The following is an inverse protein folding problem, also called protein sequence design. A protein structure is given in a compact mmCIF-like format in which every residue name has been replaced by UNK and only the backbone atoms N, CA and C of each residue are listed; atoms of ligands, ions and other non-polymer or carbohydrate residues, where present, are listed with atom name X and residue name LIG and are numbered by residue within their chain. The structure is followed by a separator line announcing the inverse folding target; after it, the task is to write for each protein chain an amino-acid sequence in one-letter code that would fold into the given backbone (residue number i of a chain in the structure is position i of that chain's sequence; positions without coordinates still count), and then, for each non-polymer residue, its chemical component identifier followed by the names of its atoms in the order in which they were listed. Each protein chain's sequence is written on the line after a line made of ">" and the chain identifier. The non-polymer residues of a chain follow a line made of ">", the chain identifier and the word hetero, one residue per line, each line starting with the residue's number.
data_IF_706282078752
#
_entry.id   IF_706282078752
#
_cell.length_a   1.000
_cell.length_b   1.000
_cell.length_c   1.000
_cell.angle_alpha   90.00
_cell.angle_beta   90.00
_cell.angle_gamma   90.00
#
_symmetry.space_group_name_H-M   'P 1'
#
loop_
_entity.id
_entity.type
_entity.pdbx_description
1 polymer ?
#
# COMPACT_ATOMS: atom_id res chain seq x y z
N UNK A 1 -14.35 -6.12 4.68
CA UNK A 1 -13.19 -7.00 4.74
C UNK A 1 -13.08 -6.45 6.25
N UNK A 2 -13.67 -5.84 7.21
CA UNK A 2 -13.27 -5.89 8.56
C UNK A 2 -14.37 -6.21 9.60
N UNK A 3 -15.21 -5.72 8.57
CA UNK A 3 -16.63 -6.43 9.25
C UNK A 3 -17.12 -7.55 9.10
N UNK A 4 -16.44 -8.15 8.16
CA UNK A 4 -16.80 -9.88 7.90
C UNK A 4 -16.13 -10.43 8.32
N UNK A 5 -14.03 -9.72 8.42
CA UNK A 5 -13.44 -10.48 9.72
C UNK A 5 -14.00 -10.82 11.14
N UNK A 6 -14.71 -9.45 11.92
CA UNK A 6 -15.48 -9.62 13.11
C UNK A 6 -16.32 -10.56 13.20
N UNK A 7 -17.35 -10.85 12.13
CA UNK A 7 -18.45 -12.10 12.04
C UNK A 7 -18.15 -13.23 12.11
N UNK A 8 -16.80 -13.02 11.48
CA UNK A 8 -15.96 -14.80 11.51
C UNK A 8 -16.48 -15.75 10.27
N UNK A 9 -17.07 -15.08 9.28
CA UNK A 9 -17.61 -15.41 8.30
C UNK A 9 -17.31 -16.03 6.88
N UNK A 10 -16.68 -17.12 6.93
CA UNK A 10 -15.76 -17.39 5.83
C UNK A 10 -16.02 -16.72 3.78
N UNK A 11 -17.37 -16.94 4.02
CA UNK A 11 -18.37 -17.15 2.74
C UNK A 11 -17.80 -15.43 3.06
N UNK A 12 -18.77 -14.36 3.72
CA UNK A 12 -18.20 -12.92 3.68
C UNK A 12 -17.61 -12.51 3.27
N UNK A 13 -15.93 -12.85 4.23
CA UNK A 13 -14.54 -12.87 4.00
C UNK A 13 -14.16 -13.09 2.80
N UNK A 14 -14.66 -13.67 2.12
CA UNK A 14 -14.12 -14.73 0.70
C UNK A 14 -14.50 -13.27 -0.51
N UNK A 15 -15.97 -12.76 -0.17
CA UNK A 15 -16.42 -12.20 -0.84
C UNK A 15 -16.32 -11.12 -0.72
N UNK A 16 -15.54 -10.37 0.53
CA UNK A 16 -15.04 -9.68 0.86
C UNK A 16 -13.59 -8.93 -0.25
N UNK A 17 -12.66 -10.16 -0.06
CA UNK A 17 -11.61 -9.84 -0.68
C UNK A 17 -11.88 -10.28 -1.98
N UNK A 18 -12.48 -10.65 -2.83
CA UNK A 18 -13.11 -10.99 -4.22
C UNK A 18 -13.40 -9.58 -4.32
N UNK A 19 -14.13 -8.97 -4.07
CA UNK A 19 -14.40 -7.05 -4.26
C UNK A 19 -13.14 -6.46 -4.20
N UNK A 20 -12.65 -6.66 -3.02
CA UNK A 20 -11.10 -5.81 -2.72
C UNK A 20 -10.11 -5.89 -3.89
N UNK A 21 -9.68 -7.16 -4.35
CA UNK A 21 -9.39 -7.57 -5.28
C UNK A 21 -9.88 -7.06 -6.73
N UNK A 22 -11.11 -7.31 -6.83
CA UNK A 22 -11.92 -6.26 -8.41
C UNK A 22 -11.16 -4.36 -8.32
N UNK A 23 -11.24 -4.13 -6.94
CA UNK A 23 -10.66 -2.87 -7.30
C UNK A 23 -9.31 -2.55 -7.42
N UNK A 24 -8.42 -3.27 -6.92
CA UNK A 24 -7.19 -3.32 -7.31
C UNK A 24 -7.21 -3.60 -9.03
N UNK A 25 -7.26 -4.24 -9.47
CA UNK A 25 -7.48 -4.59 -10.96
C UNK A 25 -8.06 -3.15 -11.65
N UNK A 26 -9.06 -2.59 -11.14
CA UNK A 26 -9.13 -1.17 -11.78
C UNK A 26 -8.24 -0.26 -11.36
N UNK A 27 -7.52 0.10 -10.39
CA UNK A 27 -6.62 0.68 -10.30
C UNK A 27 -5.24 0.59 -11.15
N UNK A 28 -4.82 -0.68 -11.18
CA UNK A 28 -3.97 -1.27 -11.78
C UNK A 28 -4.26 -0.85 -13.41
N UNK A 29 -5.60 -1.27 -13.99
CA UNK A 29 -5.88 -0.57 -15.57
C UNK A 29 -5.66 0.33 -16.23
N UNK A 30 -6.19 1.44 -14.91
CA UNK A 30 -5.92 2.58 -15.22
C UNK A 30 -4.76 3.47 -15.00
N UNK A 31 -4.09 2.82 -14.25
CA UNK A 31 -2.46 2.94 -14.01
C UNK A 31 -1.63 2.82 -15.23
N UNK A 32 -2.05 1.61 -16.30
CA UNK A 32 -1.07 1.27 -16.98
C UNK A 32 -1.50 2.16 -18.75
N UNK A 33 -2.58 2.78 -18.18
CA UNK A 33 -2.73 3.65 -19.34
C UNK A 33 -1.32 4.76 -19.45
N UNK A 34 -0.75 4.52 -20.98
CA UNK A 34 0.20 5.61 -21.20
C UNK A 34 0.00 7.10 -20.80
N UNK A 35 -1.39 7.46 -20.78
CA UNK A 35 -1.91 9.14 -20.64
C UNK A 35 -2.37 9.00 -19.12
N UNK A 36 -2.35 8.12 -18.27
CA UNK A 36 -2.20 8.45 -16.92
C UNK A 36 -1.30 9.31 -16.22
N UNK A 37 -2.21 10.72 -15.79
CA UNK A 37 -1.86 11.69 -15.37
C UNK A 37 -0.79 12.07 -13.81
N UNK A 38 -0.69 10.65 -13.49
CA UNK A 38 0.07 10.15 -12.39
C UNK A 38 1.73 10.18 -12.39
N UNK A 39 2.40 11.07 -11.52
CA UNK A 39 3.68 10.91 -11.51
C UNK A 39 4.34 9.29 -11.72
N UNK A 40 5.22 8.82 -12.60
CA UNK A 40 5.77 7.78 -12.62
C UNK A 40 6.42 6.99 -11.52
N UNK A 41 6.80 7.94 -10.60
CA UNK A 41 7.32 7.22 -9.41
C UNK A 41 6.11 6.77 -8.42
N UNK A 42 4.97 7.54 -8.24
CA UNK A 42 3.61 7.09 -7.43
C UNK A 42 3.10 6.23 -8.18
N UNK A 43 3.20 6.02 -9.69
CA UNK A 43 2.68 5.08 -10.31
C UNK A 43 3.16 3.86 -10.22
N UNK A 44 4.54 3.68 -10.40
CA UNK A 44 5.37 2.56 -10.45
C UNK A 44 5.05 1.70 -8.35
N UNK A 45 4.69 2.82 -7.74
CA UNK A 45 4.56 2.75 -5.90
C UNK A 45 3.33 1.93 -5.85
N UNK A 46 2.37 2.40 -7.28
CA UNK A 46 1.19 1.74 -6.96
C UNK A 46 0.74 0.36 -7.40
N UNK A 47 1.34 0.39 -8.43
CA UNK A 47 1.39 -1.05 -8.92
C UNK A 47 2.37 -2.39 -8.74
N UNK A 48 3.54 -1.85 -7.96
CA UNK A 48 4.08 -2.69 -6.94
C UNK A 48 3.14 -3.38 -5.96
N UNK A 49 2.47 -1.96 -5.52
CA UNK A 49 1.41 -2.76 -4.28
C UNK A 49 0.58 -2.87 -5.02
N UNK A 50 0.06 -2.96 -5.72
CA UNK A 50 -1.21 -4.06 -6.53
C UNK A 50 -0.86 -4.95 -6.74
N UNK A 51 0.26 -5.43 -7.26
CA UNK A 51 0.97 -6.84 -7.30
C UNK A 51 1.42 -7.82 -6.06
N UNK A 52 1.60 -6.73 -4.79
CA UNK A 52 1.43 -7.72 -3.50
C UNK A 52 0.25 -7.88 -2.77
N UNK A 53 -0.88 -6.95 -3.07
CA UNK A 53 -2.72 -7.55 -2.91
C UNK A 53 -2.75 -8.49 -3.25
N UNK A 54 -3.03 -8.57 -4.95
CA UNK A 54 -3.22 -9.92 -5.73
C UNK A 54 -2.83 -10.95 -5.16
N UNK A 55 -1.43 -11.19 -4.75
CA UNK A 55 -0.75 -12.15 -4.56
C UNK A 55 -0.84 -12.90 -2.61
N UNK A 56 -1.44 -12.16 -2.24
CA UNK A 56 -1.85 -12.03 -0.97
C UNK A 56 -3.61 -12.23 -0.62
N UNK A 57 -4.00 -11.71 -1.92
CA UNK A 57 -5.61 -12.48 -2.05
C UNK A 57 -5.74 -13.70 -2.30
N UNK A 58 -5.20 -13.89 -3.52
CA UNK A 58 -4.58 -15.34 -3.94
C UNK A 58 -4.26 -16.51 -3.05
N UNK A 59 -3.29 -15.50 -2.15
CA UNK A 59 -3.50 -16.53 -0.57
C UNK A 59 -4.34 -17.13 0.03
N UNK A 60 -5.03 -15.85 0.22
CA UNK A 60 -6.27 -16.25 1.35
C UNK A 60 -7.59 -16.97 0.80
N UNK A 61 -7.54 -16.59 -1.07
CA UNK A 61 -8.56 -17.29 -1.72
C UNK A 61 -8.19 -18.73 -1.68
N UNK A 62 -7.46 -19.04 -1.76
CA UNK A 62 -6.94 -20.95 -1.79
C UNK A 62 -7.15 -20.96 -0.38
N UNK A 63 -6.68 -20.57 0.67
CA UNK A 63 -6.78 -21.45 1.85
C UNK A 63 -7.74 -20.07 2.56
N UNK A 64 -8.49 -20.01 3.08
CA UNK A 64 -9.52 -18.84 3.57
C UNK A 64 -9.26 -19.27 5.08
N UNK A 65 -8.28 -18.48 5.70
CA UNK A 65 -8.34 -18.37 7.36
C UNK A 65 -8.49 -16.77 7.54
N UNK A 66 -8.84 -16.59 8.84
CA UNK A 66 -9.15 -15.50 9.16
C UNK A 66 -7.84 -14.53 9.57
N UNK A 67 -7.17 -15.28 9.84
CA UNK A 67 -5.57 -14.59 10.91
C UNK A 67 -4.91 -13.93 9.33
N UNK A 68 -5.20 -14.73 7.68
CA UNK A 68 -4.87 -14.26 6.40
C UNK A 68 -5.70 -12.70 6.31
N UNK A 69 -6.85 -12.62 6.57
CA UNK A 69 -7.37 -11.89 6.33
C UNK A 69 -7.40 -10.21 7.11
N UNK A 70 -6.58 -10.60 8.27
CA UNK A 70 -6.57 -9.66 9.13
C UNK A 70 -5.01 -8.74 8.70
N UNK A 71 -4.27 -9.80 7.94
CA UNK A 71 -2.76 -9.63 7.38
C UNK A 71 -3.74 -8.01 5.97
N UNK A 72 -4.00 -8.69 5.35
CA UNK A 72 -4.63 -7.57 4.41
C UNK A 72 -6.00 -6.59 4.47
N UNK A 73 -5.86 -6.47 5.88
CA UNK A 73 -6.47 -5.71 6.52
C UNK A 73 -5.56 -4.39 7.06
N UNK A 74 -4.22 -5.10 7.73
CA UNK A 74 -3.23 -4.26 8.04
C UNK A 74 -2.33 -3.57 6.55
N UNK A 75 -2.12 -4.60 5.25
CA UNK A 75 -1.32 -3.99 4.78
C UNK A 75 -2.32 -2.70 4.36
N UNK A 76 -4.08 -2.92 3.56
CA UNK A 76 -4.69 -2.11 3.03
C UNK A 76 -4.56 -0.66 4.02
N UNK A 77 -4.46 -0.86 5.30
CA UNK A 77 -4.39 0.51 6.43
C UNK A 77 -3.34 0.95 6.35
N UNK A 78 -2.21 0.40 6.56
CA UNK A 78 -0.74 1.17 6.38
C UNK A 78 -0.55 1.63 5.08
N UNK A 79 -1.23 1.15 4.13
CA UNK A 79 -0.73 2.02 2.79
C UNK A 79 -1.80 2.96 2.89
N UNK A 80 -3.24 3.10 3.17
CA UNK A 80 -3.74 4.54 3.31
C UNK A 80 -3.10 5.57 4.20
N UNK A 81 -2.66 5.18 5.22
CA UNK A 81 -1.63 5.61 6.38
C UNK A 81 -0.59 6.28 5.33
N UNK A 82 0.32 5.60 4.86
CA UNK A 82 1.47 6.17 3.73
C UNK A 82 1.00 6.79 2.58
N UNK A 83 0.09 6.88 1.88
CA UNK A 83 -0.64 7.66 0.43
C UNK A 83 -1.23 8.78 1.45
N UNK A 84 -1.69 9.12 3.26
CA UNK A 84 -2.38 10.15 3.79
C UNK A 84 -1.17 11.03 4.23
N UNK A 85 -0.04 10.27 4.24
CA UNK A 85 1.23 11.26 4.55
C UNK A 85 1.85 11.89 3.72
N UNK A 86 1.67 13.51 4.06
CA UNK A 86 2.72 14.44 2.79
C UNK A 86 3.67 13.86 2.08
N UNK A 87 4.40 13.59 0.80
CA UNK A 87 5.77 12.92 0.63
C UNK A 87 6.49 14.63 1.07
N UNK A 88 5.97 15.57 1.35
CA UNK A 88 6.57 16.35 1.99
C UNK A 88 7.21 16.57 3.55
N UNK A 89 6.79 15.74 4.00
CA UNK A 89 7.36 15.56 5.28
C UNK A 89 8.54 14.21 5.09
N UNK A 90 8.71 13.58 4.57
CA UNK A 90 9.43 12.11 4.08
C UNK A 90 11.09 13.14 3.84
N UNK A 91 10.58 14.03 2.82
CA UNK A 91 12.09 14.38 2.49
C UNK A 91 12.45 15.51 3.40
N UNK A 92 12.10 16.22 4.68
CA UNK A 92 12.61 16.95 5.36
C UNK A 92 13.04 16.34 6.45
N UNK A 93 12.68 15.11 6.45
CA UNK A 93 13.50 14.36 7.48
C UNK A 93 14.88 13.55 7.26
N UNK A 94 15.22 13.57 6.09
CA UNK A 94 16.87 13.21 5.49
C UNK A 94 17.78 14.68 5.12
N UNK A 95 16.84 15.51 5.37
CA UNK A 95 18.00 16.83 5.17
C UNK A 95 18.72 17.63 6.77
N UNK A 96 17.71 17.25 7.84
CA UNK A 96 18.12 17.23 9.37
C UNK A 96 19.06 16.61 10.00
N UNK A 97 19.98 15.77 8.76
CA UNK A 97 21.26 14.62 9.69
C UNK A 97 22.34 15.23 9.14
N UNK A 98 23.01 16.34 8.02
CA UNK A 98 24.32 16.72 7.92
C UNK A 98 24.87 17.30 9.14
N UNK A 99 25.76 16.72 10.16
CA UNK A 99 26.80 17.23 11.26
C UNK A 99 27.36 18.23 10.39
N UNK A 100 26.86 19.47 11.09
CA UNK A 100 27.48 20.89 10.82
C UNK A 100 29.26 20.95 11.38
N UNK A 101 29.99 20.15 10.33
CA UNK A 101 31.74 20.42 9.86
C UNK A 101 31.87 21.58 9.95
N UNK A 102 32.95 21.67 11.42
CA UNK A 102 33.15 23.00 12.07
C UNK A 102 34.13 23.19 11.01
N UNK A 103 34.25 24.26 10.14
CA UNK A 103 34.71 25.04 9.52
C UNK A 103 35.89 26.06 10.68
N UNK A 104 37.17 25.33 10.65
CA UNK A 104 38.35 26.09 11.55
C UNK A 104 39.02 27.23 10.33
N UNK A 105 38.70 28.29 10.69
CA UNK A 105 39.32 29.47 9.77
C UNK A 105 41.09 29.04 9.58
N UNK A 106 41.82 29.09 8.65
CA UNK A 106 43.16 29.14 8.44
C UNK A 106 44.49 29.86 9.25
N UNK A 107 44.84 29.77 9.76
CA UNK A 107 46.39 30.74 10.83
C UNK A 107 46.43 32.59 10.62
#
# INVERSE_FOLDING_TARGET
>A
MKTAHEANDPEAMQAAARLNWRLWTIFQSELLDPHCPVPDEVRLNILSLARFVDSRTLDFLSDPAAEKLSALISINRELAGGLYSDPNAANAASSASQPAEAVLPPS
#
